data_IF_552279153151
#
_entry.id   IF_552279153151
#
_cell.length_a   1.000
_cell.length_b   1.000
_cell.length_c   1.000
_cell.angle_alpha   90.00
_cell.angle_beta   90.00
_cell.angle_gamma   90.00
#
_symmetry.space_group_name_H-M   'P 1'
#
loop_
_entity.id
_entity.type
_entity.pdbx_description
1 polymer ?
#
# COMPACT_ATOMS: atom_id res chain seq x y z
N UNK A 1 -15.97 8.44 37.09
CA UNK A 1 -15.50 10.24 36.10
C UNK A 1 -14.61 8.88 35.44
N UNK A 2 -14.43 8.74 34.41
CA UNK A 2 -13.73 8.37 33.26
C UNK A 2 -12.59 9.23 33.07
N UNK A 3 -11.56 8.83 33.50
CA UNK A 3 -9.93 9.66 33.09
C UNK A 3 -9.82 9.32 31.54
N UNK A 4 -9.42 10.89 31.14
CA UNK A 4 -9.54 10.55 29.42
C UNK A 4 -8.07 9.88 29.39
N UNK A 5 -8.66 8.98 28.14
CA UNK A 5 -7.33 7.70 27.50
C UNK A 5 -6.64 8.99 27.12
N UNK A 6 -5.50 8.78 27.75
CA UNK A 6 -4.21 9.25 27.23
C UNK A 6 -3.69 8.44 26.17
N UNK A 7 -3.50 8.49 25.06
CA UNK A 7 -2.83 8.09 23.73
C UNK A 7 -1.27 8.67 24.13
N UNK A 8 -0.61 8.04 25.31
CA UNK A 8 0.49 7.70 24.85
C UNK A 8 1.13 7.46 24.16
N UNK A 9 1.83 8.63 23.14
CA UNK A 9 2.68 8.20 21.65
C UNK A 9 2.79 6.88 21.04
N UNK A 10 1.50 6.22 20.32
CA UNK A 10 1.91 4.85 20.03
C UNK A 10 3.27 4.73 18.80
N UNK A 11 3.79 5.87 18.33
CA UNK A 11 4.59 5.94 17.38
C UNK A 11 5.77 6.87 17.90
N UNK A 12 6.96 6.84 17.58
CA UNK A 12 8.49 7.54 17.78
C UNK A 12 7.51 9.19 17.36
N UNK A 13 8.80 9.98 18.14
CA UNK A 13 8.69 10.88 17.69
C UNK A 13 8.93 11.45 15.70
N UNK A 14 8.28 12.08 15.26
CA UNK A 14 8.91 11.89 13.63
C UNK A 14 10.20 12.65 13.60
N UNK A 15 11.20 12.47 12.82
CA UNK A 15 12.49 12.72 12.73
C UNK A 15 12.17 14.23 11.86
N UNK A 16 12.93 14.44 11.82
CA UNK A 16 13.55 16.14 11.50
C UNK A 16 12.82 15.98 9.95
N UNK A 17 13.57 14.57 8.95
CA UNK A 17 13.01 14.79 7.71
C UNK A 17 11.44 13.97 7.52
N UNK A 18 11.05 13.48 8.34
CA UNK A 18 9.73 12.65 8.53
C UNK A 18 8.88 14.18 8.70
N UNK A 19 9.25 14.96 9.83
CA UNK A 19 8.17 16.30 9.74
C UNK A 19 8.47 17.36 8.85
N UNK A 20 9.64 17.53 7.69
CA UNK A 20 9.82 18.27 6.60
C UNK A 20 8.64 17.38 5.64
N UNK A 21 8.58 16.08 5.28
CA UNK A 21 8.17 15.37 4.83
C UNK A 21 6.07 15.71 4.63
N UNK A 22 6.10 15.37 6.03
CA UNK A 22 4.53 15.80 6.55
C UNK A 22 4.35 17.56 6.53
N UNK A 23 5.14 18.26 6.12
CA UNK A 23 4.64 19.70 6.22
C UNK A 23 3.88 20.08 4.74
N UNK A 24 3.13 20.21 4.66
CA UNK A 24 2.40 21.15 3.59
C UNK A 24 3.05 22.28 2.88
N UNK A 25 3.68 23.16 3.78
CA UNK A 25 3.95 24.04 2.76
C UNK A 25 5.41 23.79 1.76
N UNK A 26 6.07 22.54 2.33
CA UNK A 26 7.15 21.49 1.28
C UNK A 26 6.40 20.68 0.21
N UNK A 27 5.50 20.80 0.56
CA UNK A 27 4.35 19.62 -0.72
C UNK A 27 4.54 20.43 -2.03
N UNK A 28 4.70 19.76 -3.32
CA UNK A 28 4.51 19.97 -4.33
C UNK A 28 3.25 20.15 -5.12
N UNK A 29 2.54 21.17 -4.64
CA UNK A 29 1.16 21.27 -4.74
C UNK A 29 1.14 21.93 -6.30
N UNK A 30 1.91 22.28 -7.00
CA UNK A 30 1.86 22.41 -8.40
C UNK A 30 1.84 21.10 -9.31
N UNK A 31 3.11 19.86 -9.10
CA UNK A 31 2.70 18.55 -9.68
C UNK A 31 2.27 17.59 -9.02
N UNK A 32 0.94 17.70 -8.77
CA UNK A 32 -0.07 16.79 -7.78
C UNK A 32 0.53 15.42 -8.81
N UNK A 33 0.93 13.93 -8.11
CA UNK A 33 0.63 12.68 -8.28
C UNK A 33 -0.70 12.12 -8.59
N UNK A 34 -0.97 12.58 -9.90
CA UNK A 34 -2.41 11.82 -9.75
C UNK A 34 -2.37 10.18 -9.95
N UNK A 35 -2.89 9.22 -8.95
CA UNK A 35 -3.03 7.94 -9.05
C UNK A 35 -4.28 7.55 -9.73
N UNK A 36 -4.08 7.15 -10.59
CA UNK A 36 -5.18 6.67 -11.12
C UNK A 36 -6.08 4.85 -10.10
N UNK A 37 -6.70 5.01 -9.31
CA UNK A 37 -7.65 4.53 -9.02
C UNK A 37 -8.55 4.24 -10.10
N UNK A 38 -8.68 3.13 -10.74
CA UNK A 38 -9.66 2.39 -11.74
C UNK A 38 -11.26 2.57 -11.76
N UNK A 39 -11.26 3.91 -12.50
CA UNK A 39 -12.86 4.25 -12.35
C UNK A 39 -13.95 3.18 -12.49
N UNK A 40 -13.79 2.07 -12.59
CA UNK A 40 -14.54 0.98 -12.17
C UNK A 40 -13.99 -0.24 -12.06
N UNK A 41 -13.35 -0.63 -10.61
CA UNK A 41 -13.34 -2.22 -10.98
C UNK A 41 -14.41 -3.18 -10.92
N UNK A 42 -14.39 -3.71 -12.20
CA UNK A 42 -15.68 -4.46 -12.38
C UNK A 42 -15.88 -5.69 -11.84
N UNK A 43 -14.56 -6.14 -10.78
CA UNK A 43 -14.69 -6.94 -10.20
C UNK A 43 -13.81 -6.24 -9.04
N UNK A 44 -13.83 -6.52 -7.13
CA UNK A 44 -13.29 -6.75 -6.41
C UNK A 44 -13.38 -7.85 -5.59
N UNK A 45 -11.61 -7.98 -5.95
CA UNK A 45 -11.54 -9.54 -4.94
C UNK A 45 -11.19 -9.25 -3.66
N UNK A 46 -11.66 -9.19 -2.38
CA UNK A 46 -11.29 -9.20 -1.29
C UNK A 46 -10.08 -10.68 -0.93
N UNK A 47 -8.69 -10.51 -0.85
CA UNK A 47 -8.32 -11.48 -0.21
C UNK A 47 -7.31 -10.94 0.89
N UNK A 48 -7.59 -12.00 2.30
CA UNK A 48 -6.80 -11.80 3.40
C UNK A 48 -5.50 -12.47 3.18
N UNK A 49 -4.37 -11.95 3.21
CA UNK A 49 -3.45 -12.28 3.20
C UNK A 49 -2.52 -12.14 4.86
N UNK A 50 -1.62 -13.16 5.52
CA UNK A 50 -0.72 -12.77 6.32
C UNK A 50 0.06 -11.97 6.04
N UNK A 51 1.15 -11.12 6.61
CA UNK A 51 2.47 -10.66 6.63
C UNK A 51 3.29 -11.40 5.67
N UNK A 52 3.73 -12.24 6.23
CA UNK A 52 4.52 -13.20 5.61
C UNK A 52 4.41 -13.53 3.44
N UNK A 53 2.76 -14.13 3.53
CA UNK A 53 2.22 -14.63 2.66
C UNK A 53 2.68 -12.63 1.24
N UNK A 54 2.18 -11.88 2.10
CA UNK A 54 2.44 -10.75 0.98
C UNK A 54 3.62 -10.10 1.55
N UNK A 55 4.58 -10.28 1.81
CA UNK A 55 6.05 -10.12 2.03
C UNK A 55 6.56 -11.04 0.71
N UNK A 56 6.65 -12.31 0.82
CA UNK A 56 7.16 -13.25 -0.34
C UNK A 56 6.57 -12.92 -1.91
N UNK A 57 4.90 -12.49 -1.99
CA UNK A 57 4.51 -12.56 -2.83
C UNK A 57 5.18 -10.76 -3.63
N UNK A 58 4.90 -9.93 -3.12
CA UNK A 58 5.91 -8.84 -3.23
C UNK A 58 7.38 -8.81 -3.62
N UNK A 59 7.88 -9.98 -2.27
CA UNK A 59 9.14 -9.80 -3.29
C UNK A 59 9.52 -10.36 -4.50
N UNK A 60 8.67 -11.33 -4.95
CA UNK A 60 8.67 -12.15 -6.02
C UNK A 60 8.26 -10.82 -7.34
N UNK A 61 7.32 -10.36 -6.99
CA UNK A 61 6.46 -9.65 -7.89
C UNK A 61 7.84 -8.37 -8.30
N UNK A 62 8.37 -7.94 -7.36
CA UNK A 62 9.65 -6.43 -7.57
C UNK A 62 10.34 -7.53 -8.45
N UNK A 63 10.94 -8.48 -8.04
CA UNK A 63 12.08 -9.12 -8.59
C UNK A 63 11.74 -9.29 -10.34
N UNK A 64 10.77 -9.21 -10.74
CA UNK A 64 9.85 -9.49 -12.46
C UNK A 64 9.20 -8.02 -13.01
N UNK A 65 9.91 -6.95 -11.89
CA UNK A 65 9.63 -5.32 -12.16
C UNK A 65 7.66 -4.85 -12.15
N UNK A 66 7.17 -5.95 -11.57
CA UNK A 66 5.87 -6.08 -11.41
C UNK A 66 5.60 -5.47 -9.58
N UNK A 67 3.91 -4.93 -9.56
CA UNK A 67 3.20 -4.71 -8.43
C UNK A 67 3.39 -5.73 -7.90
N UNK A 68 2.61 -6.46 -6.51
CA UNK A 68 2.02 -7.15 -6.20
C UNK A 68 0.99 -7.41 -6.40
N UNK A 69 -0.20 -6.82 -6.91
CA UNK A 69 -1.36 -6.49 -7.45
C UNK A 69 -1.14 -7.11 -9.05
N UNK A 70 -0.42 -6.72 -9.67
CA UNK A 70 -0.25 -7.35 -11.33
C UNK A 70 0.33 -8.75 -10.91
N UNK A 71 1.20 -9.13 -10.34
CA UNK A 71 2.25 -10.34 -10.08
C UNK A 71 0.63 -11.22 -9.74
N UNK A 72 -0.35 -11.03 -9.09
CA UNK A 72 -1.30 -11.60 -8.08
C UNK A 72 -2.25 -12.04 -9.36
N UNK A 73 -2.96 -11.06 -10.40
CA UNK A 73 -3.68 -11.42 -11.48
C UNK A 73 -2.69 -11.96 -12.33
N UNK A 74 -1.77 -12.18 -12.70
CA UNK A 74 -0.93 -12.64 -13.97
C UNK A 74 -1.10 -13.96 -13.49
N UNK A 75 -0.97 -14.51 -12.14
CA UNK A 75 -0.21 -16.14 -11.98
C UNK A 75 -1.76 -16.67 -11.83
N UNK A 76 -2.67 -15.80 -11.07
CA UNK A 76 -4.18 -16.25 -11.09
C UNK A 76 -4.88 -16.23 -12.27
N UNK A 77 -4.44 -15.58 -13.59
CA UNK A 77 -4.79 -16.17 -15.07
C UNK A 77 -4.12 -17.12 -15.66
N UNK A 78 -2.67 -17.23 -15.59
CA UNK A 78 -2.37 -18.05 -16.18
C UNK A 78 -2.39 -19.34 -15.29
N UNK A 79 -3.10 -19.52 -14.20
CA UNK A 79 -3.65 -20.64 -13.40
C UNK A 79 -4.76 -21.42 -14.11
N UNK A 80 -5.22 -20.49 -14.27
CA UNK A 80 -6.89 -20.78 -15.11
C UNK A 80 -6.70 -21.19 -16.36
N UNK A 81 -6.02 -20.89 -16.90
CA UNK A 81 -5.61 -20.79 -18.89
C UNK A 81 -4.85 -22.48 -18.88
N UNK A 82 -4.03 -22.70 -17.65
CA UNK A 82 -3.40 -24.07 -17.85
C UNK A 82 -4.40 -25.53 -17.55
N UNK A 83 -5.06 -25.87 -18.19
CA UNK A 83 -5.91 -27.20 -18.40
C UNK A 83 -5.02 -28.35 -18.00
#
# INVERSE_FOLDING_TARGET
MSEPIRYDQLHEPLDDEERKLMDPEFWDWDNPLEVVVAENPLALLPINLTYEEHHLIAQRARAEGLSAHAFIKRAALASAQAD
#
